data_IF_279969094398
#
_entry.id   IF_279969094398
#
_cell.length_a   1.000
_cell.length_b   1.000
_cell.length_c   1.000
_cell.angle_alpha   90.00
_cell.angle_beta   90.00
_cell.angle_gamma   90.00
#
_symmetry.space_group_name_H-M   'P 1'
#
loop_
_entity.id
_entity.type
_entity.pdbx_description
1 polymer ?
#
# COMPACT_ATOMS: atom_id res chain seq x y z
N UNK A 1 -28.13 -17.24 -0.13
CA UNK A 1 -28.02 -15.63 -0.78
C UNK A 1 -26.41 -15.49 -0.61
N UNK A 2 -26.35 -15.02 -2.41
CA UNK A 2 -24.64 -14.60 -2.55
C UNK A 2 -24.22 -13.80 -1.39
N UNK A 3 -23.11 -14.57 -0.90
CA UNK A 3 -22.25 -13.39 -0.17
C UNK A 3 -21.50 -12.24 -1.31
N UNK A 4 -22.08 -10.88 -0.18
CA UNK A 4 -21.86 -9.67 -0.39
C UNK A 4 -20.33 -9.82 -0.97
N UNK A 5 -20.40 -9.20 -2.17
CA UNK A 5 -18.53 -8.48 -2.52
C UNK A 5 -18.92 -6.99 -2.00
N UNK A 6 -18.53 -7.36 -0.72
CA UNK A 6 -18.56 -5.86 0.06
C UNK A 6 -16.83 -5.24 -1.25
N UNK A 7 -17.41 -4.16 -1.90
CA UNK A 7 -16.18 -3.36 -2.23
C UNK A 7 -15.07 -3.04 -2.01
N UNK A 8 -13.68 -3.10 -2.42
CA UNK A 8 -13.22 -2.68 -1.50
C UNK A 8 -13.42 -1.02 -1.20
N UNK A 9 -13.21 -0.66 0.37
CA UNK A 9 -13.53 0.40 0.78
C UNK A 9 -12.94 1.65 -0.78
N UNK A 10 -13.57 2.29 -0.92
CA UNK A 10 -13.16 3.37 -2.10
C UNK A 10 -12.14 4.60 -1.59
N UNK A 11 -11.17 3.86 -1.69
CA UNK A 11 -10.04 4.70 -1.00
C UNK A 11 -10.00 6.20 -1.14
N UNK A 12 -10.48 7.20 -0.56
CA UNK A 12 -10.22 8.58 -1.33
C UNK A 12 -8.85 8.59 -1.79
N UNK A 13 -8.17 9.04 -2.54
CA UNK A 13 -6.73 9.00 -2.69
C UNK A 13 -6.72 10.64 -2.03
N UNK A 14 -5.87 10.47 -0.84
CA UNK A 14 -5.27 11.85 -0.38
C UNK A 14 -4.47 12.35 -1.30
N UNK A 15 -4.59 14.06 -1.43
CA UNK A 15 -3.93 14.83 -1.87
C UNK A 15 -2.59 14.43 -1.34
N UNK A 16 -1.10 13.83 -2.11
CA UNK A 16 -0.09 13.83 -2.16
C UNK A 16 1.00 15.19 -2.33
N UNK A 17 1.58 15.63 -2.32
CA UNK A 17 2.84 16.51 -2.46
C UNK A 17 3.16 16.41 -3.75
N UNK A 18 3.62 17.17 -4.86
CA UNK A 18 3.99 16.75 -5.89
C UNK A 18 5.36 15.91 -5.87
N UNK A 19 6.15 16.15 -5.19
CA UNK A 19 7.50 15.37 -5.29
C UNK A 19 7.06 13.57 -4.65
N UNK A 20 5.80 13.08 -4.77
CA UNK A 20 5.26 11.83 -4.26
C UNK A 20 3.92 11.46 -5.66
N UNK A 21 3.89 9.98 -5.65
CA UNK A 21 2.79 9.74 -6.75
C UNK A 21 2.65 8.38 -6.14
N UNK A 22 1.55 7.90 -6.36
CA UNK A 22 0.56 6.82 -6.29
C UNK A 22 1.36 5.51 -7.68
N UNK A 23 1.65 4.95 -6.72
CA UNK A 23 2.20 3.31 -7.71
C UNK A 23 1.18 2.19 -6.95
N UNK A 24 0.74 1.18 -7.86
CA UNK A 24 0.36 0.01 -7.44
C UNK A 24 0.81 -1.51 -7.42
N UNK A 25 0.72 -1.96 -6.71
CA UNK A 25 1.42 -3.29 -7.02
C UNK A 25 0.47 -4.51 -7.04
N UNK A 26 -0.88 -4.29 -6.97
CA UNK A 26 -1.36 -5.39 -7.54
C UNK A 26 -2.18 -4.41 -8.92
N UNK A 27 -3.45 -5.93 -9.38
CA UNK A 27 -3.83 -5.53 -10.53
C UNK A 27 -4.95 -4.59 -9.90
N UNK A 28 -6.27 -4.26 -11.04
CA UNK A 28 -7.17 -3.30 -10.66
C UNK A 28 -6.48 -2.07 -9.88
N UNK A 29 -5.74 -1.50 -10.13
CA UNK A 29 -4.80 -0.27 -9.08
C UNK A 29 -4.86 -0.94 -7.25
N UNK A 30 -4.69 -1.64 -7.09
CA UNK A 30 -4.92 -1.98 -5.40
C UNK A 30 -3.09 -2.12 -5.10
N UNK A 31 -3.48 -1.95 -3.59
CA UNK A 31 -1.72 -2.53 -3.17
C UNK A 31 -1.33 -0.86 -3.41
N UNK A 32 -2.06 0.25 -3.41
CA UNK A 32 -1.23 1.46 -3.86
C UNK A 32 0.30 1.49 -3.02
N UNK A 33 1.24 1.79 -3.27
CA UNK A 33 2.40 2.43 -2.64
C UNK A 33 2.48 3.83 -3.04
N UNK A 34 3.58 4.66 -2.34
CA UNK A 34 3.76 5.86 -2.04
C UNK A 34 5.38 6.26 -2.83
N UNK A 35 5.58 6.51 -3.94
CA UNK A 35 6.68 6.80 -4.95
C UNK A 35 7.24 8.48 -4.66
N UNK A 36 8.93 7.99 -4.93
CA UNK A 36 8.95 9.61 -5.38
C UNK A 36 8.78 9.96 -7.14
N UNK A 37 8.08 11.03 -7.34
CA UNK A 37 7.07 11.71 -8.56
C UNK A 37 8.35 11.90 -9.56
N UNK A 38 9.79 11.88 -9.25
CA UNK A 38 11.10 12.46 -10.03
C UNK A 38 11.66 11.02 -10.70
N UNK A 39 11.01 10.25 -10.44
CA UNK A 39 11.48 9.01 -11.15
C UNK A 39 11.83 8.64 -12.51
N UNK A 40 13.04 8.27 -13.11
CA UNK A 40 12.74 7.99 -14.26
C UNK A 40 11.51 6.51 -14.34
N UNK A 41 11.60 6.29 -15.77
CA UNK A 41 10.86 4.96 -15.84
C UNK A 41 11.59 3.54 -15.81
N UNK A 42 13.11 3.92 -15.59
CA UNK A 42 13.65 2.50 -15.16
C UNK A 42 13.72 2.26 -14.00
N UNK A 43 14.25 3.68 -13.38
CA UNK A 43 14.21 3.97 -11.87
C UNK A 43 12.92 3.20 -11.41
N UNK A 44 11.92 3.88 -11.47
CA UNK A 44 10.55 3.11 -10.70
C UNK A 44 10.06 1.96 -11.81
N UNK A 45 10.26 1.08 -12.45
CA UNK A 45 10.18 -0.29 -12.62
C UNK A 45 11.13 -0.99 -11.64
N UNK A 46 12.58 -0.36 -11.27
CA UNK A 46 13.36 -1.60 -9.81
C UNK A 46 12.70 -1.19 -9.20
N UNK A 47 11.97 -0.47 -8.50
CA UNK A 47 11.14 0.36 -7.48
C UNK A 47 10.47 -0.94 -7.40
N UNK A 48 9.46 -0.93 -8.49
CA UNK A 48 8.19 -1.57 -8.02
C UNK A 48 8.06 -3.18 -8.39
N UNK A 49 9.42 -3.37 -8.85
CA UNK A 49 10.04 -4.95 -9.28
C UNK A 49 10.62 -5.54 -7.53
N UNK A 50 11.34 -4.63 -7.09
CA UNK A 50 11.72 -4.95 -5.42
C UNK A 50 10.54 -4.92 -4.74
N UNK A 51 9.69 -3.86 -4.77
CA UNK A 51 8.46 -3.54 -3.79
C UNK A 51 7.54 -4.92 -4.21
N UNK A 52 7.42 -5.21 -5.36
CA UNK A 52 6.48 -6.98 -5.76
C UNK A 52 7.04 -8.15 -5.00
N UNK A 53 8.69 -7.70 -5.15
CA UNK A 53 9.50 -9.23 -4.36
C UNK A 53 9.08 -9.45 -3.13
N UNK A 54 9.04 -8.08 -2.01
CA UNK A 54 9.29 -8.04 -0.39
C UNK A 54 7.54 -7.51 -0.54
N UNK A 55 6.35 -8.00 -1.13
CA UNK A 55 5.15 -7.92 -0.42
C UNK A 55 4.78 -8.08 0.64
N UNK A 56 5.45 -9.47 1.75
CA UNK A 56 4.86 -9.48 2.85
C UNK A 56 5.39 -8.77 4.03
N UNK A 57 6.95 -8.02 3.63
CA UNK A 57 7.11 -7.29 4.52
C UNK A 57 6.63 -5.65 4.74
N UNK A 58 6.17 -5.52 3.53
CA UNK A 58 5.08 -4.11 3.67
C UNK A 58 3.65 -3.98 4.50
N UNK A 59 3.55 -5.05 4.96
CA UNK A 59 2.53 -5.32 6.29
C UNK A 59 0.80 -4.48 4.92
N UNK A 60 0.71 -5.36 4.34
CA UNK A 60 -0.73 -4.74 4.03
C UNK A 60 -1.90 -5.24 4.73
N UNK A 61 -1.82 -6.14 5.64
CA UNK A 61 -2.74 -6.20 6.31
C UNK A 61 -2.87 -6.67 7.59
N UNK A 62 -3.65 -6.06 8.57
CA UNK A 62 -3.98 -5.74 9.70
C UNK A 62 -2.87 -6.93 10.66
N UNK A 63 -3.25 -8.43 9.99
CA UNK A 63 -3.00 -9.89 10.36
C UNK A 63 -0.92 -9.47 10.10
N UNK A 64 -0.29 -8.37 9.44
CA UNK A 64 0.90 -8.68 9.47
C UNK A 64 1.35 -7.48 10.41
N UNK A 65 -0.03 -6.98 11.17
CA UNK A 65 0.87 -6.09 11.88
C UNK A 65 0.65 -6.47 13.70
N UNK A 66 0.76 -7.99 13.36
CA UNK A 66 0.25 -8.84 14.64
C UNK A 66 1.64 -8.96 15.82
N UNK A 67 2.61 -8.13 15.16
CA UNK A 67 3.77 -7.95 16.42
C UNK A 67 3.30 -6.04 17.44
N UNK A 68 2.11 -5.10 17.06
CA UNK A 68 1.19 -3.89 17.38
C UNK A 68 0.49 -4.55 17.80
N UNK A 69 -0.10 -5.15 19.19
CA UNK A 69 -1.16 -5.39 20.07
C UNK A 69 -1.41 -4.06 20.10
N UNK A 70 -3.18 -3.63 20.07
CA UNK A 70 -3.37 -2.13 20.16
C UNK A 70 -3.46 -2.17 21.78
N UNK A 71 -3.19 -3.03 22.61
CA UNK A 71 -2.78 -3.40 23.87
C UNK A 71 -1.75 -3.14 24.63
N UNK A 72 -0.76 -3.07 23.74
CA UNK A 72 0.58 -2.83 24.30
C UNK A 72 0.91 -1.32 23.77
N UNK A 73 0.65 -0.48 22.96
CA UNK A 73 0.35 1.26 23.07
C UNK A 73 -0.56 1.42 23.10
N UNK A 74 -0.67 1.60 24.49
CA UNK A 74 -1.55 2.99 25.77
C UNK A 74 -0.23 4.03 25.44
N UNK A 75 -0.26 4.80 24.67
CA UNK A 75 0.54 6.01 25.15
C UNK A 75 -0.47 6.90 25.90
N UNK A 76 -0.01 7.33 27.57
CA UNK A 76 -0.71 8.04 28.05
C UNK A 76 -0.74 10.09 27.86
#
# INVERSE_FOLDING_TARGET
MLKSIESPPVLDKKSLPDSLKYAYLGPNETLPVIIASNLTTDQENRVLTVLKDHKEAIGWSIADLKGISPSICMHR
#
